data_IF_284634461774
#
_entry.id   IF_284634461774
#
_cell.length_a   1.000
_cell.length_b   1.000
_cell.length_c   1.000
_cell.angle_alpha   90.00
_cell.angle_beta   90.00
_cell.angle_gamma   90.00
#
_symmetry.space_group_name_H-M   'P 1'
#
loop_
_entity.id
_entity.type
_entity.pdbx_description
1 polymer ?
#
# COMPACT_ATOMS: atom_id res chain seq x y z
N UNK A 1 -17.36 -9.60 -5.12
CA UNK A 1 -15.46 -9.00 -4.88
C UNK A 1 -15.39 -7.93 -5.19
N UNK A 2 -15.10 -6.72 -4.50
CA UNK A 2 -14.79 -5.52 -5.08
C UNK A 2 -13.12 -5.76 -6.01
N UNK A 3 -13.60 -5.02 -6.45
CA UNK A 3 -11.63 -5.30 -6.87
C UNK A 3 -10.68 -4.38 -6.25
N UNK A 4 -10.00 -4.83 -5.50
CA UNK A 4 -8.86 -4.61 -4.74
C UNK A 4 -7.96 -4.30 -5.45
N UNK A 5 -8.04 -2.93 -5.42
CA UNK A 5 -7.08 -1.89 -6.33
C UNK A 5 -5.87 -1.86 -5.25
N UNK A 6 -4.75 -1.51 -5.62
CA UNK A 6 -2.93 -1.57 -5.19
C UNK A 6 -3.24 -0.56 -3.65
N UNK A 7 -2.88 -0.86 -2.41
CA UNK A 7 -2.80 -0.77 -1.41
C UNK A 7 -4.07 -0.95 -0.67
N UNK A 8 -4.70 -1.90 -1.08
CA UNK A 8 -5.81 -2.22 0.05
C UNK A 8 -6.71 -1.25 0.66
N UNK A 9 -6.75 0.02 0.66
CA UNK A 9 -7.37 0.60 1.62
C UNK A 9 -8.40 1.05 1.40
N UNK A 10 -9.11 1.14 2.36
CA UNK A 10 -11.00 2.13 1.88
C UNK A 10 -11.27 3.46 1.20
N UNK A 11 -11.88 3.14 0.73
CA UNK A 11 -12.18 4.31 -1.04
C UNK A 11 -11.92 5.51 -0.13
N UNK A 12 -12.40 5.98 0.74
CA UNK A 12 -11.47 7.31 1.75
C UNK A 12 -10.45 7.64 1.52
N UNK A 13 -9.55 6.59 2.16
CA UNK A 13 -7.90 6.47 2.31
C UNK A 13 -7.48 6.49 1.22
N UNK A 14 -7.53 5.57 -0.04
CA UNK A 14 -6.82 6.00 -0.81
C UNK A 14 -6.89 6.81 -1.53
N UNK A 15 -5.50 7.36 -1.99
CA UNK A 15 -5.31 8.71 -2.95
C UNK A 15 -5.71 7.93 -4.07
N UNK A 16 -5.53 6.78 -4.45
CA UNK A 16 -6.05 6.59 -6.11
C UNK A 16 -7.15 6.02 -6.36
N UNK A 17 -8.30 6.71 -5.28
CA UNK A 17 -9.98 6.39 -5.23
C UNK A 17 -10.11 8.01 -5.39
N UNK A 18 -9.13 9.08 -4.90
CA UNK A 18 -9.15 10.65 -4.86
C UNK A 18 -9.49 11.91 -6.27
N UNK A 19 -10.30 12.13 -6.24
CA UNK A 19 -9.72 13.35 -7.59
C UNK A 19 -8.87 14.40 -7.19
N UNK A 20 -8.26 15.16 -8.00
CA UNK A 20 -7.37 16.50 -7.25
C UNK A 20 -8.27 17.37 -6.73
N UNK A 21 -9.56 17.63 -6.52
CA UNK A 21 -10.35 18.58 -6.00
C UNK A 21 -10.84 18.03 -5.05
N UNK A 22 -10.82 16.55 -4.77
CA UNK A 22 -10.68 15.67 -3.05
C UNK A 22 -9.78 16.20 -2.14
N UNK A 23 -8.63 15.91 -3.05
CA UNK A 23 -7.22 16.23 -1.80
C UNK A 23 -7.01 18.27 -1.78
N UNK A 24 -7.80 18.48 -2.84
CA UNK A 24 -7.62 20.07 -2.41
C UNK A 24 -8.66 20.54 -1.57
N UNK A 25 -9.78 19.86 -1.27
CA UNK A 25 -11.01 20.26 -0.29
C UNK A 25 -10.63 19.33 1.26
N UNK A 26 -9.56 18.72 1.17
CA UNK A 26 -9.70 17.80 2.46
C UNK A 26 -8.88 18.71 3.72
N UNK A 27 -9.65 18.68 4.73
CA UNK A 27 -9.49 19.67 5.65
C UNK A 27 -7.64 19.03 6.80
N UNK A 28 -7.25 20.63 7.06
CA UNK A 28 -5.58 20.06 7.88
C UNK A 28 -5.02 19.51 7.37
N UNK A 29 -4.97 20.11 5.95
CA UNK A 29 -3.17 19.22 5.35
C UNK A 29 -2.52 19.53 6.02
N UNK A 30 -2.46 20.69 6.43
CA UNK A 30 -0.69 20.28 7.68
C UNK A 30 -1.15 19.44 8.70
N UNK A 31 -1.51 18.65 9.26
CA UNK A 31 -1.60 17.29 9.56
C UNK A 31 -1.87 16.11 9.69
N UNK A 32 -1.93 16.08 7.96
CA UNK A 32 -2.50 14.78 7.43
C UNK A 32 -1.55 14.04 7.54
N UNK A 33 -1.95 12.74 7.91
CA UNK A 33 -1.39 11.32 7.95
C UNK A 33 -1.06 10.97 6.61
N UNK A 34 0.41 10.79 5.59
CA UNK A 34 0.35 10.45 4.90
C UNK A 34 1.38 9.17 4.58
N UNK A 35 0.94 7.96 4.19
CA UNK A 35 1.57 6.42 4.69
C UNK A 35 1.70 6.41 2.63
N UNK A 36 3.08 6.08 2.70
CA UNK A 36 3.39 5.23 1.73
C UNK A 36 3.64 3.82 1.69
N UNK A 37 3.03 2.78 1.11
CA UNK A 37 3.34 1.58 1.30
C UNK A 37 4.58 1.24 0.66
N UNK A 38 6.01 0.31 1.31
CA UNK A 38 6.73 -0.23 0.41
C UNK A 38 6.67 -1.11 0.60
N UNK A 39 6.87 -1.87 -0.28
CA UNK A 39 6.72 -3.60 -0.43
C UNK A 39 7.66 -4.08 -1.42
N UNK A 40 8.69 -5.57 -1.20
CA UNK A 40 9.23 -5.98 -1.87
C UNK A 40 7.98 -6.68 -3.37
N UNK A 41 9.03 -6.93 -4.48
CA UNK A 41 8.86 -8.21 -5.56
C UNK A 41 9.83 -8.80 -5.76
N UNK A 42 9.63 -10.38 -5.28
CA UNK A 42 10.66 -10.91 -4.97
C UNK A 42 10.42 -12.34 -4.70
N UNK A 43 11.19 -13.94 -5.01
CA UNK A 43 10.96 -14.48 -5.10
C UNK A 43 11.39 -14.85 -3.23
N UNK A 44 10.26 -15.30 -2.96
CA UNK A 44 10.89 -15.43 -1.27
C UNK A 44 11.21 -17.15 -1.20
N UNK A 45 11.38 -17.69 -2.39
CA UNK A 45 11.50 -19.21 -2.17
C UNK A 45 10.40 -20.36 -1.78
N UNK A 46 9.10 -20.26 -1.22
CA UNK A 46 8.13 -20.58 -0.38
C UNK A 46 7.12 -21.06 -1.53
N UNK A 47 7.20 -21.27 -3.02
CA UNK A 47 6.22 -21.38 -3.87
C UNK A 47 5.00 -20.25 -3.62
N UNK A 48 5.72 -18.95 -3.09
CA UNK A 48 4.43 -17.90 -2.84
C UNK A 48 4.43 -16.58 -4.12
N UNK A 49 3.51 -16.25 -4.68
CA UNK A 49 3.22 -14.91 -5.57
C UNK A 49 4.30 -14.31 -4.95
N UNK A 50 4.91 -13.45 -6.06
CA UNK A 50 6.20 -12.68 -5.95
C UNK A 50 5.60 -11.43 -5.53
N UNK A 51 4.13 -10.71 -5.23
CA UNK A 51 3.91 -9.70 -4.37
C UNK A 51 3.34 -10.14 -3.49
N UNK A 52 3.93 -10.79 -2.70
CA UNK A 52 3.27 -11.27 -1.66
C UNK A 52 3.35 -10.77 -0.24
N UNK A 53 4.94 -10.06 -0.14
CA UNK A 53 4.78 -8.59 0.67
C UNK A 53 3.63 -7.82 0.84
N UNK A 54 3.40 -7.20 -0.70
CA UNK A 54 2.12 -6.43 -0.95
C UNK A 54 0.95 -6.60 -0.46
N UNK A 55 0.55 -7.85 -0.89
CA UNK A 55 -0.34 -8.68 -0.21
C UNK A 55 -1.22 -8.62 0.95
N UNK A 56 -0.11 -8.88 1.73
CA UNK A 56 0.15 -9.34 3.43
C UNK A 56 0.41 -7.80 3.85
N UNK A 57 1.12 -6.93 3.98
CA UNK A 57 0.99 -5.42 4.22
C UNK A 57 -0.18 -4.73 4.00
N UNK A 58 -0.42 -5.03 2.95
CA UNK A 58 -2.10 -3.90 2.48
C UNK A 58 -2.97 -4.64 3.21
N UNK A 59 -2.74 -5.60 2.90
CA UNK A 59 -4.49 -6.50 4.07
C UNK A 59 -3.89 -5.88 6.12
N UNK A 60 -2.49 -5.92 6.44
CA UNK A 60 -2.63 -5.62 7.39
C UNK A 60 -2.24 -3.66 8.22
N UNK A 61 -1.80 -3.10 6.98
CA UNK A 61 -2.44 -1.42 6.84
C UNK A 61 -3.72 -1.16 7.10
N UNK A 62 -4.61 -2.17 6.17
CA UNK A 62 -6.19 -1.88 6.40
C UNK A 62 -6.68 -2.22 7.44
N UNK A 63 -6.33 -3.39 8.14
CA UNK A 63 -6.97 -3.73 9.39
C UNK A 63 -6.64 -2.75 10.55
N UNK A 64 -5.38 -2.27 10.66
CA UNK A 64 -4.52 -1.04 11.49
C UNK A 64 -5.30 0.50 11.49
N UNK A 65 -5.81 0.41 10.07
CA UNK A 65 -6.46 1.74 9.62
C UNK A 65 -8.00 1.56 10.81
N UNK A 66 -8.55 0.58 10.53
CA UNK A 66 -10.21 0.00 10.45
C UNK A 66 -9.67 0.52 11.92
N UNK A 67 -8.89 -0.38 13.11
CA UNK A 67 -8.97 -0.89 14.45
C UNK A 67 -8.79 0.56 14.90
N UNK A 68 -8.03 1.37 15.05
CA UNK A 68 -7.87 2.53 14.64
C UNK A 68 -9.07 3.70 15.13
N UNK A 69 -9.96 3.44 14.11
CA UNK A 69 -10.83 4.10 13.21
C UNK A 69 -10.42 5.40 12.56
N UNK A 70 -9.31 5.59 11.88
CA UNK A 70 -8.19 6.56 11.11
C UNK A 70 -8.35 6.57 9.83
N UNK A 71 -9.68 6.04 8.98
CA UNK A 71 -9.75 5.79 7.71
C UNK A 71 -10.11 7.00 7.05
N UNK A 72 -10.65 8.11 8.00
CA UNK A 72 -10.86 9.37 7.08
C UNK A 72 -9.39 10.36 7.39
N UNK A 73 -8.56 10.19 8.71
CA UNK A 73 -7.61 10.97 8.61
C UNK A 73 -6.26 10.45 7.75
N UNK A 74 -6.29 9.57 7.35
CA UNK A 74 -5.23 8.94 6.75
C UNK A 74 -5.22 8.56 5.19
N UNK A 75 -4.23 9.48 4.49
CA UNK A 75 -4.08 9.26 3.04
C UNK A 75 -2.73 8.42 2.14
N UNK A 76 -3.39 7.16 2.24
CA UNK A 76 -2.72 5.92 1.77
C UNK A 76 -2.54 6.26 0.57
N UNK A 77 -1.14 5.86 0.15
CA UNK A 77 -0.64 6.49 -1.61
C UNK A 77 -0.88 5.20 -2.42
N UNK A 78 -0.36 5.27 -3.50
CA UNK A 78 -0.26 3.73 -4.26
C UNK A 78 0.96 2.98 -3.86
N UNK A 79 0.81 1.86 -3.55
CA UNK A 79 2.15 1.12 -2.98
C UNK A 79 3.24 1.13 -3.95
N UNK A 80 4.90 1.50 -3.52
CA UNK A 80 5.63 1.16 -3.77
C UNK A 80 6.57 -0.47 -4.00
N UNK A 81 6.21 -0.71 -4.87
CA UNK A 81 6.20 -2.48 -5.12
C UNK A 81 8.18 -2.51 -5.70
N UNK A 82 8.53 -1.80 -6.10
CA UNK A 82 10.09 -2.40 -7.16
C UNK A 82 11.03 -1.38 -6.01
N UNK A 83 11.68 -2.21 -4.79
CA UNK A 83 12.63 -1.82 -4.09
C UNK A 83 13.86 -2.64 -4.22
N UNK A 84 14.27 -2.71 -2.97
CA UNK A 84 15.72 -3.45 -2.86
C UNK A 84 15.12 -5.07 -2.42
N UNK A 85 16.02 -6.02 -3.31
CA UNK A 85 15.50 -7.54 -2.79
C UNK A 85 15.37 -7.12 -1.38
N UNK A 86 15.07 -8.37 -0.85
CA UNK A 86 15.18 -8.59 0.93
C UNK A 86 16.50 -9.41 1.48
N UNK A 87 16.87 -10.95 0.00
CA UNK A 87 17.65 -11.24 0.30
C UNK A 87 18.69 -11.37 -1.09
N UNK A 88 20.14 -11.48 -1.23
CA UNK A 88 20.85 -11.77 -2.14
C UNK A 88 20.03 -13.02 -3.13
N UNK A 89 19.30 -14.12 -3.05
CA UNK A 89 19.21 -14.99 -3.93
C UNK A 89 17.44 -14.64 -4.28
N UNK A 90 16.80 -13.35 -4.09
CA UNK A 90 15.87 -12.82 -4.52
C UNK A 90 15.78 -12.41 -5.99
N UNK A 91 17.41 -11.59 -6.20
CA UNK A 91 17.54 -11.45 -7.07
C UNK A 91 16.74 -12.56 -8.67
N UNK A 92 16.16 -12.31 -9.56
CA UNK A 92 15.90 -12.86 -10.57
C UNK A 92 17.41 -12.62 -11.52
N UNK A 93 17.75 -14.07 -11.71
CA UNK A 93 19.28 -13.75 -12.36
C UNK A 93 19.01 -13.47 -13.88
N UNK A 94 18.75 -12.57 -14.38
CA UNK A 94 19.15 -12.24 -15.75
C UNK A 94 20.64 -13.10 -16.51
N UNK A 95 19.96 -13.98 -16.71
CA UNK A 95 21.33 -15.18 -17.62
C UNK A 95 21.58 -14.01 -18.74
#
# INVERSE_FOLDING_TARGET
>A
MSPQWPANAGSVSSWAHQTWSDLAARPDKARALVVLPVHGYADHGFGLPLNTEEVVGSAVLRAALTAAGAESQVLVLPPFTFGAAPYAHCHFGAD
#
